data_IF_611046993880
#
_entry.id   IF_611046993880
#
_cell.length_a   1.000
_cell.length_b   1.000
_cell.length_c   1.000
_cell.angle_alpha   90.00
_cell.angle_beta   90.00
_cell.angle_gamma   90.00
#
_symmetry.space_group_name_H-M   'P 1'
#
loop_
_entity.id
_entity.type
_entity.pdbx_description
1 polymer ?
#
# COMPACT_ATOMS: atom_id res chain seq x y z
N UNK A 1 11.61 6.69 -20.33
CA UNK A 1 11.36 4.79 -19.22
C UNK A 1 9.75 5.48 -18.72
N UNK A 2 8.60 5.48 -19.06
CA UNK A 2 7.52 5.44 -18.11
C UNK A 2 7.71 4.38 -17.07
N UNK A 3 7.46 5.12 -15.89
CA UNK A 3 7.22 4.37 -14.59
C UNK A 3 6.02 3.36 -14.88
N UNK A 4 6.07 2.07 -13.89
CA UNK A 4 5.24 1.50 -14.42
C UNK A 4 5.12 0.05 -12.21
N UNK A 5 3.91 0.02 -12.78
CA UNK A 5 3.62 -0.53 -11.43
C UNK A 5 3.05 -2.34 -11.57
N UNK A 6 3.42 -3.21 -11.31
CA UNK A 6 3.42 -4.41 -11.72
C UNK A 6 3.05 -5.26 -10.20
N UNK A 7 1.66 -5.90 -10.11
CA UNK A 7 1.17 -6.50 -9.33
C UNK A 7 0.86 -8.11 -9.74
N UNK A 8 1.78 -8.94 -8.93
CA UNK A 8 0.54 -10.51 -8.64
C UNK A 8 1.11 -10.76 -7.68
N UNK A 9 -0.17 -10.92 -6.98
CA UNK A 9 -0.39 -11.50 -5.49
C UNK A 9 -1.69 -12.47 -4.87
N UNK A 10 -1.08 -13.27 -4.03
CA UNK A 10 -2.29 -14.11 -3.44
C UNK A 10 -1.94 -14.30 -1.93
N UNK A 11 -2.98 -13.98 -1.12
CA UNK A 11 -3.33 -13.59 0.13
C UNK A 11 -4.60 -14.60 0.73
N UNK A 12 -4.65 -15.26 1.85
CA UNK A 12 -5.25 -16.12 2.87
C UNK A 12 -5.01 -15.77 4.02
N UNK A 13 -6.06 -15.60 5.19
CA UNK A 13 -6.14 -15.29 6.45
C UNK A 13 -6.20 -16.95 6.83
N UNK A 14 -5.33 -17.57 7.62
CA UNK A 14 -5.05 -18.97 8.15
C UNK A 14 -5.67 -19.49 6.55
N UNK A 15 -6.00 -20.43 6.72
CA UNK A 15 -6.77 -21.23 5.52
C UNK A 15 -7.81 -20.62 4.45
N UNK A 16 -8.46 -19.39 5.24
CA UNK A 16 -9.20 -18.78 3.84
C UNK A 16 -8.72 -18.07 2.79
N UNK A 17 -8.26 -18.29 1.61
CA UNK A 17 -8.06 -17.60 0.63
C UNK A 17 -8.93 -16.54 0.20
N UNK A 18 -8.44 -15.20 0.33
CA UNK A 18 -9.33 -13.75 -0.18
C UNK A 18 -8.91 -13.68 -1.50
N UNK A 19 -7.31 -13.57 -1.73
CA UNK A 19 -6.67 -12.93 -3.23
C UNK A 19 -5.93 -14.48 -3.56
N UNK A 20 -6.88 -14.60 -5.07
CA UNK A 20 -6.19 -15.88 -5.63
C UNK A 20 -5.66 -15.15 -7.14
N UNK A 21 -4.83 -15.24 -7.02
CA UNK A 21 -3.46 -14.99 -8.00
C UNK A 21 -4.26 -13.27 -8.93
N UNK A 22 -4.09 -12.28 -8.17
CA UNK A 22 -4.27 -10.98 -8.46
C UNK A 22 -3.15 -10.78 -9.38
N UNK A 23 -3.64 -9.98 -10.58
CA UNK A 23 -2.40 -9.89 -11.30
C UNK A 23 -3.00 -8.52 -12.40
N UNK A 24 -2.30 -7.45 -12.36
CA UNK A 24 -2.48 -5.93 -13.00
C UNK A 24 -1.63 -5.38 -12.89
N UNK A 25 -1.38 -4.51 -14.02
CA UNK A 25 -0.26 -3.27 -14.12
C UNK A 25 -0.92 -1.94 -14.30
N UNK A 26 -0.02 -0.77 -13.87
CA UNK A 26 -0.41 0.54 -13.96
C UNK A 26 1.05 1.16 -14.45
N UNK A 27 0.16 2.26 -15.01
CA UNK A 27 1.32 2.97 -15.93
C UNK A 27 1.18 4.55 -15.11
N UNK A 28 2.43 5.30 -15.29
CA UNK A 28 2.56 6.37 -14.70
C UNK A 28 1.38 7.56 -14.98
N UNK A 29 0.63 8.09 -14.05
CA UNK A 29 -0.14 8.78 -14.72
C UNK A 29 -1.68 7.86 -14.55
N UNK A 30 -1.64 7.27 -14.49
CA UNK A 30 -2.83 6.18 -14.73
C UNK A 30 -3.70 5.90 -13.18
N UNK A 31 -4.84 6.25 -13.49
CA UNK A 31 -5.69 6.49 -12.47
C UNK A 31 -6.83 4.88 -12.32
N UNK A 32 -6.36 3.92 -11.66
CA UNK A 32 -7.26 2.59 -11.41
C UNK A 32 -8.07 2.40 -10.27
N UNK A 33 -8.98 1.91 -10.65
CA UNK A 33 -10.28 2.11 -9.73
C UNK A 33 -10.48 0.58 -9.48
N UNK A 34 -10.49 -0.14 -8.14
CA UNK A 34 -10.96 -1.23 -7.63
C UNK A 34 -12.53 -1.38 -6.93
N UNK A 35 -13.38 -2.09 -7.97
CA UNK A 35 -14.56 -1.96 -7.68
C UNK A 35 -14.94 -3.71 -7.22
N UNK A 36 -15.85 -3.92 -6.68
CA UNK A 36 -16.72 -5.43 -6.18
C UNK A 36 -17.31 -5.55 -5.05
N UNK A 37 -18.07 -5.70 -4.25
CA UNK A 37 -18.79 -6.02 -3.46
C UNK A 37 -17.70 -5.98 -1.92
N UNK A 38 -19.19 -5.92 -0.57
CA UNK A 38 -17.64 -5.94 0.75
C UNK A 38 -17.67 -7.34 0.96
N UNK A 39 -16.26 -7.88 1.27
CA UNK A 39 -15.98 -8.68 1.46
C UNK A 39 -14.88 -9.41 0.00
N UNK A 40 -14.92 -8.55 -0.61
CA UNK A 40 -14.08 -8.91 -2.29
C UNK A 40 -12.86 -9.01 -2.10
N UNK A 41 -12.40 -8.22 -0.99
CA UNK A 41 -10.51 -8.62 -0.54
C UNK A 41 -10.38 -7.38 -1.34
N UNK A 42 -10.88 -6.12 -1.63
CA UNK A 42 -10.16 -4.78 -1.59
C UNK A 42 -9.32 -4.03 -0.61
N UNK A 43 -9.74 -4.02 0.85
CA UNK A 43 -9.01 -3.64 1.65
C UNK A 43 -7.49 -4.78 1.94
N UNK A 44 -8.17 -6.03 1.53
CA UNK A 44 -6.48 -7.07 1.38
C UNK A 44 -5.87 -6.45 0.71
N UNK A 45 -6.00 -6.47 -0.64
CA UNK A 45 -5.26 -6.39 -2.30
C UNK A 45 -4.60 -4.80 -1.51
N UNK A 46 -5.12 -3.94 -1.31
CA UNK A 46 -4.21 -2.74 -1.03
C UNK A 46 -3.91 -2.71 0.17
N UNK A 47 -3.74 -3.59 1.44
CA UNK A 47 -2.79 -4.12 2.28
C UNK A 47 -1.68 -4.72 1.95
N UNK A 48 -1.76 -5.47 1.09
CA UNK A 48 -1.33 -6.52 0.87
C UNK A 48 -0.33 -6.07 -0.03
N UNK A 49 -0.19 -4.76 -0.95
CA UNK A 49 0.41 -4.08 -1.93
C UNK A 49 1.50 -3.34 -1.22
N UNK A 50 1.05 -2.94 -0.02
CA UNK A 50 1.66 -2.01 0.62
C UNK A 50 2.26 -2.61 1.53
N UNK A 51 2.76 -3.64 1.75
CA UNK A 51 3.39 -4.95 2.83
C UNK A 51 2.74 -4.97 4.14
N UNK A 52 1.66 -4.41 4.48
CA UNK A 52 0.54 -4.51 5.85
C UNK A 52 0.84 -5.57 6.25
N UNK A 53 -0.26 -6.46 5.06
CA UNK A 53 -0.04 -7.79 4.98
C UNK A 53 1.09 -8.08 4.18
N UNK A 54 1.50 -9.82 4.30
CA UNK A 54 2.59 -10.47 3.60
C UNK A 54 2.11 -11.50 2.68
N UNK A 55 1.68 -10.93 1.38
CA UNK A 55 1.31 -12.18 0.26
C UNK A 55 2.52 -12.73 -0.08
N UNK A 56 2.07 -13.70 -0.93
CA UNK A 56 2.82 -14.04 -1.78
C UNK A 56 3.07 -13.75 -3.53
N UNK A 57 3.79 -13.95 -4.02
CA UNK A 57 4.07 -12.75 -5.45
C UNK A 57 5.02 -11.61 -4.97
N UNK A 58 4.82 -10.66 -6.18
CA UNK A 58 5.54 -9.38 -5.99
C UNK A 58 4.15 -8.00 -6.15
N UNK A 59 5.00 -6.98 -5.56
CA UNK A 59 4.58 -5.54 -6.29
C UNK A 59 5.55 -5.25 -6.58
N UNK A 60 5.70 -4.58 -7.82
CA UNK A 60 7.11 -4.17 -8.47
C UNK A 60 7.07 -2.36 -9.09
N UNK A 61 7.57 -1.86 -8.55
CA UNK A 61 7.71 -0.41 -9.38
C UNK A 61 8.99 -0.27 -10.08
N UNK A 62 8.91 -0.02 -11.60
CA UNK A 62 10.23 -0.17 -12.46
C UNK A 62 11.09 -1.12 -12.43
N UNK A 63 10.65 -2.46 -11.98
CA UNK A 63 11.01 -3.69 -11.67
C UNK A 63 11.54 -3.72 -10.23
N UNK A 64 11.93 -3.23 -9.49
CA UNK A 64 11.59 -2.88 -8.13
C UNK A 64 10.82 -3.25 -7.33
N UNK A 65 10.85 -4.53 -6.38
CA UNK A 65 9.70 -5.67 -5.40
C UNK A 65 9.82 -4.44 -4.46
N UNK A 66 8.76 -4.07 -4.41
CA UNK A 66 8.51 -2.98 -2.88
C UNK A 66 8.55 -4.08 -1.72
N UNK A 67 8.08 -5.31 -2.07
CA UNK A 67 7.41 -6.27 -0.53
C UNK A 67 9.00 -6.82 -0.46
N UNK A 68 10.27 -6.14 -0.74
CA UNK A 68 11.38 -6.65 -0.46
C UNK A 68 12.31 -5.69 0.34
N UNK A 69 11.91 -4.57 0.12
CA UNK A 69 12.15 -3.12 0.89
C UNK A 69 11.98 -3.32 1.97
N UNK A 70 13.03 -2.78 2.98
CA UNK A 70 13.11 -2.50 4.65
C UNK A 70 11.76 -1.43 4.30
N UNK A 71 10.53 -1.21 5.64
CA UNK A 71 9.23 -0.55 5.80
C UNK A 71 9.38 0.98 5.35
N UNK A 72 10.34 1.56 6.04
CA UNK A 72 10.97 2.79 5.48
C UNK A 72 11.24 3.23 4.38
N UNK A 73 12.07 2.02 3.36
CA UNK A 73 12.00 2.81 2.30
C UNK A 73 11.08 2.30 1.26
N UNK A 74 10.05 1.44 1.68
CA UNK A 74 8.72 1.45 1.00
C UNK A 74 8.11 2.51 1.11
N UNK A 75 7.83 2.77 1.99
CA UNK A 75 6.50 3.98 2.66
C UNK A 75 7.16 5.08 1.85
N UNK A 76 8.32 5.40 1.69
CA UNK A 76 8.84 6.42 0.31
C UNK A 76 8.12 6.44 -1.18
N UNK A 77 8.27 5.03 -1.40
CA UNK A 77 7.63 4.59 -2.98
C UNK A 77 5.56 4.43 -3.10
N UNK A 78 5.33 3.89 -2.11
CA UNK A 78 4.03 3.71 -2.18
C UNK A 78 3.26 3.71 -0.55
N UNK A 79 1.95 4.47 -0.29
CA UNK A 79 1.11 4.86 0.43
C UNK A 79 -0.16 3.97 0.70
N UNK A 80 -0.40 4.18 1.80
CA UNK A 80 -1.93 3.78 1.83
C UNK A 80 -3.04 4.63 2.73
N UNK A 81 -3.68 4.89 2.37
CA UNK A 81 -4.86 5.74 3.01
C UNK A 81 -5.96 5.10 3.96
N UNK A 82 -6.15 4.92 4.77
CA UNK A 82 -6.95 3.70 5.47
C UNK A 82 -8.44 4.71 5.36
N UNK A 83 -9.61 3.33 5.32
CA UNK A 83 -10.73 4.12 4.83
C UNK A 83 -11.32 4.31 6.18
N UNK A 84 -10.80 4.11 7.83
CA UNK A 84 -11.26 5.58 8.80
C UNK A 84 -9.91 5.86 9.27
N UNK A 85 -9.69 7.07 9.58
CA UNK A 85 -8.48 7.13 10.32
C UNK A 85 -8.89 7.91 11.57
N UNK A 86 -9.23 7.40 12.85
CA UNK A 86 -9.27 8.63 14.04
C UNK A 86 -8.10 8.22 14.42
N UNK A 87 -7.61 9.79 14.93
CA UNK A 87 -6.14 9.90 15.37
C UNK A 87 -7.02 9.49 17.09
N UNK A 88 -5.37 8.75 17.41
CA UNK A 88 -5.79 8.24 18.95
C UNK A 88 -5.84 9.06 20.04
N UNK A 89 -4.87 10.39 19.21
CA UNK A 89 -4.51 11.06 20.12
C UNK A 89 -4.49 12.84 19.69
N UNK A 90 -4.83 13.77 20.26
CA UNK A 90 -5.09 14.98 20.62
C UNK A 90 -3.87 15.70 19.87
N UNK A 91 -3.97 15.55 18.21
CA UNK A 91 -2.97 15.74 17.10
C UNK A 91 -3.44 17.15 16.91
N UNK A 92 -2.93 18.78 16.15
CA UNK A 92 -3.06 19.44 15.74
C UNK A 92 -3.20 19.10 14.39
N UNK A 93 -3.99 20.07 13.29
CA UNK A 93 -4.42 20.07 12.34
C UNK A 93 -2.89 19.68 11.36
N UNK A 94 -1.83 20.52 11.54
CA UNK A 94 -0.33 20.56 11.14
C UNK A 94 -0.06 18.91 11.21
N UNK A 95 0.54 18.56 12.66
CA UNK A 95 1.06 18.06 13.39
C UNK A 95 -0.06 16.41 12.08
N UNK A 96 -1.15 16.05 12.12
CA UNK A 96 -1.66 15.38 11.48
C UNK A 96 -1.68 15.08 10.14
N UNK A 97 -1.29 16.50 9.12
CA UNK A 97 -0.76 16.11 7.73
C UNK A 97 0.47 15.55 7.84
N UNK A 98 1.27 16.24 8.73
CA UNK A 98 2.86 15.39 8.77
C UNK A 98 3.12 14.29 8.83
N UNK A 99 2.09 13.96 9.97
CA UNK A 99 2.54 12.03 9.66
C UNK A 99 2.77 11.53 8.90
N UNK A 100 1.80 12.46 7.42
CA UNK A 100 1.90 11.54 6.17
C UNK A 100 2.96 11.52 5.32
N UNK A 101 3.76 12.70 5.97
CA UNK A 101 5.29 12.61 5.33
C UNK A 101 6.31 12.16 6.11
N UNK A 102 6.24 11.96 7.22
CA UNK A 102 7.56 10.87 7.84
C UNK A 102 8.16 10.42 7.45
N UNK A 103 7.96 9.42 6.45
CA UNK A 103 8.75 8.41 5.80
C UNK A 103 9.95 9.42 4.51
N UNK A 104 9.61 10.31 4.30
CA UNK A 104 10.46 11.44 3.72
C UNK A 104 10.97 12.54 3.91
N UNK A 105 10.29 12.77 5.20
CA UNK A 105 10.95 14.54 5.95
C UNK A 105 11.58 14.05 7.18
N UNK A 106 11.29 13.17 7.92
CA UNK A 106 11.82 12.80 8.94
C UNK A 106 11.02 12.62 10.15
N UNK A 107 11.49 13.17 11.68
CA UNK A 107 10.87 13.42 12.42
C UNK A 107 9.76 14.97 12.73
N UNK A 108 8.91 14.98 13.53
CA UNK A 108 8.06 16.00 13.34
C UNK A 108 8.84 16.85 14.43
N UNK A 109 8.92 18.17 13.70
CA UNK A 109 9.64 19.21 15.03
C UNK A 109 11.19 19.44 14.55
N UNK A 110 12.25 19.18 13.67
CA UNK A 110 13.52 19.91 13.22
C UNK A 110 13.21 21.00 12.51
#
# INVERSE_FOLDING_TARGET
MTARLEVSVSFSYGERPVLKDVEFSANKGELLAIIGPNGAGKSTLLKSMVGILRPTGYVRLNGTNLLELPPRERAKLITYVPQSSYPEFAFTIEEFVELGTYATRGDVGE
#
